data_IF_303172711798
#
_entry.id   IF_303172711798
#
_cell.length_a   1.000
_cell.length_b   1.000
_cell.length_c   1.000
_cell.angle_alpha   90.00
_cell.angle_beta   90.00
_cell.angle_gamma   90.00
#
_symmetry.space_group_name_H-M   'P 1'
#
loop_
_entity.id
_entity.type
_entity.pdbx_description
1 polymer ?
#
# COMPACT_ATOMS: atom_id res chain seq x y z
N UNK A 1 -18.35 -6.21 -6.18
CA UNK A 1 -16.92 -6.15 -6.27
C UNK A 1 -16.12 -6.20 -4.70
N UNK A 2 -15.09 -7.22 -4.79
CA UNK A 2 -13.99 -7.57 -3.52
C UNK A 2 -13.40 -6.19 -3.40
N UNK A 3 -12.60 -5.40 -2.23
CA UNK A 3 -12.04 -4.72 -1.50
C UNK A 3 -10.07 -6.10 -1.66
N UNK A 4 -9.43 -5.03 -2.25
CA UNK A 4 -7.71 -5.12 -2.52
C UNK A 4 -7.05 -4.49 -1.65
N UNK A 5 -6.00 -5.29 -0.18
CA UNK A 5 -5.16 -4.14 -0.06
C UNK A 5 -4.25 -4.69 -0.68
N UNK A 6 -3.44 -3.44 -0.92
CA UNK A 6 -2.20 -3.01 -1.56
C UNK A 6 -1.58 -2.87 -0.37
N UNK A 7 -0.19 -4.40 -0.18
CA UNK A 7 0.95 -3.56 0.46
C UNK A 7 2.09 -3.49 0.38
N UNK A 8 2.79 -2.15 0.27
CA UNK A 8 4.04 -1.60 -0.48
C UNK A 8 5.06 -2.25 0.43
N UNK A 9 6.25 -2.39 -0.08
CA UNK A 9 7.01 -2.77 0.52
C UNK A 9 8.70 -2.31 -0.17
N UNK A 10 9.45 -2.14 0.62
CA UNK A 10 10.72 -1.59 0.05
C UNK A 10 10.70 -0.17 -0.53
N UNK A 11 11.90 0.00 -1.11
CA UNK A 11 11.65 1.78 -2.00
C UNK A 11 12.53 2.58 -0.74
N UNK A 12 12.78 3.62 -1.66
CA UNK A 12 13.54 4.44 -0.47
C UNK A 12 12.52 5.79 -0.42
N UNK A 13 13.29 6.34 0.69
CA UNK A 13 12.46 8.23 0.54
C UNK A 13 13.24 9.09 -0.31
N UNK A 14 12.20 9.71 -0.80
CA UNK A 14 13.17 11.03 -1.65
C UNK A 14 14.08 12.00 -0.56
N UNK A 15 15.04 12.05 -0.66
CA UNK A 15 15.99 12.83 -0.29
C UNK A 15 15.27 15.12 -0.29
N UNK A 16 15.12 15.08 -1.70
CA UNK A 16 15.02 16.64 -1.76
C UNK A 16 13.84 16.49 -1.89
N UNK A 17 13.12 17.94 -1.63
CA UNK A 17 11.95 18.77 -1.50
C UNK A 17 11.21 18.70 -3.06
N UNK A 18 12.37 18.52 -4.03
CA UNK A 18 11.78 18.40 -5.13
C UNK A 18 11.19 17.15 -5.61
N UNK A 19 11.85 16.17 -5.22
CA UNK A 19 11.81 14.83 -5.26
C UNK A 19 10.40 14.36 -4.16
N UNK A 20 10.40 14.77 -3.08
CA UNK A 20 9.32 14.51 -2.38
C UNK A 20 7.97 15.04 -3.21
N UNK A 21 7.52 16.62 -3.56
CA UNK A 21 7.09 16.81 -4.40
C UNK A 21 6.26 16.38 -5.70
N UNK A 22 7.38 15.88 -6.03
CA UNK A 22 7.17 14.36 -7.61
C UNK A 22 6.03 13.74 -7.19
N UNK A 23 6.63 13.28 -5.73
CA UNK A 23 6.07 11.89 -5.28
C UNK A 23 4.97 11.96 -5.17
N UNK A 24 4.36 13.08 -4.48
CA UNK A 24 3.24 13.53 -3.69
C UNK A 24 2.51 13.91 -5.01
N UNK A 25 2.35 14.30 -6.42
CA UNK A 25 1.63 14.65 -7.26
C UNK A 25 1.64 13.34 -8.20
N UNK A 26 2.55 12.62 -8.25
CA UNK A 26 2.35 10.97 -8.78
C UNK A 26 1.17 10.19 -8.21
N UNK A 27 0.95 9.93 -6.79
CA UNK A 27 0.55 10.03 -5.98
C UNK A 27 -1.32 10.12 -6.08
N UNK A 28 -1.13 11.64 -5.88
CA UNK A 28 -2.81 12.36 -6.27
C UNK A 28 -3.10 12.32 -8.00
N UNK A 29 -2.18 12.02 -8.51
CA UNK A 29 -2.41 11.62 -10.05
C UNK A 29 -3.11 10.54 -10.16
N UNK A 30 -2.23 9.43 -9.40
CA UNK A 30 -2.98 8.00 -9.69
C UNK A 30 -4.60 7.96 -8.67
N UNK A 31 -4.47 8.37 -7.63
CA UNK A 31 -5.87 8.31 -7.37
C UNK A 31 -6.80 8.99 -7.95
N UNK A 32 -6.69 10.26 -8.76
CA UNK A 32 -7.59 10.28 -9.43
C UNK A 32 -7.80 9.55 -10.29
N UNK A 33 -6.99 8.98 -11.03
CA UNK A 33 -6.96 7.80 -11.97
C UNK A 33 -7.98 6.31 -11.60
N UNK A 34 -7.55 6.04 -10.04
CA UNK A 34 -8.65 5.56 -9.55
C UNK A 34 -10.13 5.89 -9.42
N UNK A 35 -9.84 7.05 -9.26
CA UNK A 35 -12.04 7.36 -9.15
C UNK A 35 -12.01 6.70 -7.62
N UNK A 36 -13.10 6.25 -8.17
CA UNK A 36 -14.04 5.38 -7.00
C UNK A 36 -14.25 3.92 -7.19
N UNK A 37 -12.86 3.78 -7.47
CA UNK A 37 -12.06 2.14 -7.23
C UNK A 37 -11.08 2.17 -6.09
N UNK A 38 -10.77 3.89 -5.75
CA UNK A 38 -10.38 3.98 -4.35
C UNK A 38 -11.10 3.98 -3.37
N UNK A 39 -10.91 3.13 -2.41
CA UNK A 39 -11.75 3.06 -1.21
C UNK A 39 -10.49 3.55 -0.30
N UNK A 40 -9.83 3.54 0.12
CA UNK A 40 -9.19 4.42 0.81
C UNK A 40 -7.87 4.66 0.73
N UNK A 41 -6.78 5.36 0.25
CA UNK A 41 -5.42 6.19 -0.21
C UNK A 41 -4.43 5.54 1.09
N UNK A 42 -5.13 5.06 2.21
CA UNK A 42 -4.05 4.51 3.19
C UNK A 42 -3.09 5.71 3.78
N UNK A 43 -1.83 4.68 4.22
CA UNK A 43 -0.88 5.92 5.33
C UNK A 43 0.11 4.96 4.76
N UNK A 44 1.63 5.87 5.01
CA UNK A 44 2.66 5.41 5.00
C UNK A 44 2.81 4.71 6.32
N UNK A 45 3.56 3.94 6.79
CA UNK A 45 4.32 3.41 8.08
C UNK A 45 5.26 3.69 8.92
N UNK A 46 5.07 3.98 9.60
CA UNK A 46 6.28 4.02 10.54
C UNK A 46 7.15 3.23 11.12
N UNK A 47 8.21 3.30 11.49
CA UNK A 47 9.16 2.00 12.34
C UNK A 47 8.19 1.59 13.27
N UNK A 48 7.63 2.36 13.99
CA UNK A 48 6.96 2.15 15.31
C UNK A 48 6.42 1.32 15.01
N UNK A 49 6.25 -0.38 15.81
CA UNK A 49 5.70 -1.41 15.09
C UNK A 49 5.86 -2.42 15.97
N UNK A 50 4.64 -3.36 16.24
CA UNK A 50 4.95 -4.47 17.57
C UNK A 50 4.30 -5.85 17.17
N UNK A 51 4.63 -6.50 17.21
CA UNK A 51 3.54 -7.81 16.91
C UNK A 51 3.34 -8.65 17.93
N UNK A 52 2.30 -9.72 17.88
CA UNK A 52 1.30 -10.17 19.10
C UNK A 52 1.57 -11.66 18.57
N UNK A 53 1.96 -12.27 19.32
CA UNK A 53 1.67 -13.81 19.50
C UNK A 53 0.53 -14.76 19.32
N UNK A 54 0.48 -15.77 19.29
CA UNK A 54 -0.81 -15.94 19.28
C UNK A 54 -1.29 -16.70 20.88
N UNK A 55 -0.35 -16.54 21.62
CA UNK A 55 -0.56 -16.71 22.79
C UNK A 55 -0.46 -15.22 23.48
N UNK A 56 0.02 -14.62 23.36
CA UNK A 56 -0.21 -13.06 23.19
C UNK A 56 0.83 -12.51 23.76
N UNK A 57 2.02 -12.87 23.91
CA UNK A 57 3.01 -12.39 23.71
C UNK A 57 3.60 -11.32 22.71
N UNK A 58 4.29 -10.33 23.42
CA UNK A 58 4.71 -9.39 22.20
C UNK A 58 6.05 -9.20 22.36
N UNK A 59 6.38 -9.16 21.01
CA UNK A 59 7.98 -8.58 20.74
C UNK A 59 7.80 -7.11 19.42
N UNK A 60 8.97 -6.39 19.73
CA UNK A 60 9.08 -5.10 19.14
C UNK A 60 9.37 -5.75 17.06
N UNK A 61 8.64 -4.59 16.48
CA UNK A 61 8.73 -4.52 15.40
C UNK A 61 7.81 -5.42 14.28
N UNK A 62 7.97 -5.64 13.09
CA UNK A 62 6.43 -6.08 12.61
C UNK A 62 6.59 -7.60 12.15
N UNK A 63 7.45 -8.54 12.88
CA UNK A 63 7.73 -9.70 12.68
C UNK A 63 8.48 -10.18 11.10
N UNK A 64 9.12 -9.70 10.83
CA UNK A 64 9.40 -10.08 9.63
C UNK A 64 8.99 -9.26 8.75
N UNK A 65 7.16 -8.53 8.30
CA UNK A 65 7.00 -7.87 7.77
C UNK A 65 7.93 -6.61 7.56
N UNK A 66 8.13 -6.33 5.92
CA UNK A 66 8.44 -5.30 5.48
C UNK A 66 7.81 -4.11 4.77
N UNK A 67 6.28 -3.81 4.94
CA UNK A 67 5.50 -3.54 4.08
C UNK A 67 5.91 -2.44 5.15
N UNK A 68 5.47 -1.15 3.80
CA UNK A 68 5.81 0.22 4.39
C UNK A 68 4.81 1.31 4.66
N UNK A 69 3.49 0.82 4.12
CA UNK A 69 2.38 1.76 3.60
C UNK A 69 1.62 0.35 3.20
N UNK A 70 -0.01 1.34 2.61
CA UNK A 70 -0.54 0.29 2.01
C UNK A 70 -2.10 1.34 1.73
N UNK A 71 -2.55 0.63 0.60
CA UNK A 71 -3.92 1.46 0.43
C UNK A 71 -5.06 -0.32 0.08
N UNK A 72 -6.10 0.86 -0.01
CA UNK A 72 -7.45 -0.19 -0.35
C UNK A 72 -8.02 -0.19 -1.75
N UNK A 73 -7.97 -0.56 -2.64
CA UNK A 73 -8.83 -0.44 -4.27
C UNK A 73 -9.97 -1.69 -4.02
N UNK A 74 -11.35 -1.24 -5.03
CA UNK A 74 -12.24 -1.75 -5.35
C UNK A 74 -12.08 -2.43 -6.64
N UNK A 75 -11.93 -3.81 -7.08
CA UNK A 75 -12.27 -4.29 -8.46
C UNK A 75 -12.80 -5.28 -8.89
N UNK A 76 -13.61 -5.85 -9.93
CA UNK A 76 -14.03 -6.97 -10.17
C UNK A 76 -13.24 -8.43 -10.32
N UNK A 77 -11.78 -8.25 -10.04
CA UNK A 77 -11.35 -9.44 -9.96
C UNK A 77 -9.95 -9.28 -9.28
N UNK A 78 -9.16 -10.41 -9.07
CA UNK A 78 -7.28 -9.98 -8.69
C UNK A 78 -7.00 -9.44 -9.72
N UNK A 79 -6.79 -9.97 -11.29
CA UNK A 79 -6.12 -9.74 -11.96
C UNK A 79 -6.73 -7.84 -12.60
N UNK A 80 -7.92 -7.53 -12.69
CA UNK A 80 -8.38 -6.02 -12.86
C UNK A 80 -7.98 -5.59 -11.51
N UNK A 81 -6.96 -5.60 -10.47
CA UNK A 81 -7.17 -5.10 -9.02
C UNK A 81 -5.31 -4.93 -9.15
N UNK A 82 -4.89 -6.15 -9.57
CA UNK A 82 -3.34 -5.89 -10.60
C UNK A 82 -3.27 -4.88 -11.05
N UNK A 83 -4.22 -4.96 -12.58
CA UNK A 83 -3.93 -3.86 -13.28
C UNK A 83 -3.84 -2.62 -13.30
N UNK A 84 -4.75 -2.17 -12.14
CA UNK A 84 -4.63 -0.96 -11.66
C UNK A 84 -3.33 -0.58 -10.55
N UNK A 85 -3.04 -1.65 -9.88
CA UNK A 85 -1.95 -1.84 -8.76
C UNK A 85 -0.42 -1.28 -9.47
N UNK A 86 -0.70 -1.70 -11.01
CA UNK A 86 1.00 -1.04 -12.48
C UNK A 86 0.79 0.52 -12.26
N UNK A 87 0.02 0.77 -11.57
CA UNK A 87 0.03 2.06 -11.80
C UNK A 87 0.38 2.81 -10.96
N UNK A 88 1.17 2.29 -9.70
CA UNK A 88 1.01 2.71 -8.67
C UNK A 88 2.30 3.03 -8.12
N UNK A 89 2.62 4.65 -7.99
CA UNK A 89 3.98 5.09 -7.80
C UNK A 89 5.19 4.91 -7.49
N UNK A 90 4.68 3.93 -6.90
CA UNK A 90 5.55 3.43 -5.30
C UNK A 90 6.45 2.08 -6.15
N UNK A 91 5.87 2.02 -7.07
CA UNK A 91 6.87 1.11 -7.99
C UNK A 91 8.16 1.78 -8.82
N UNK A 92 8.06 3.28 -8.97
CA UNK A 92 9.15 4.34 -9.74
C UNK A 92 10.11 4.08 -8.56
N UNK A 93 10.18 4.03 -7.27
CA UNK A 93 10.99 3.97 -5.54
C UNK A 93 11.05 2.96 -6.01
N UNK A 94 11.74 1.78 -6.79
CA UNK A 94 11.86 0.53 -6.51
C UNK A 94 11.16 -0.43 -5.51
N UNK A 95 9.95 0.49 -4.67
CA UNK A 95 9.47 -0.55 -3.71
C UNK A 95 8.71 -1.89 -4.64
N UNK A 96 7.83 -2.50 -3.94
CA UNK A 96 7.00 -3.84 -4.60
C UNK A 96 5.77 -3.39 -4.41
N UNK A 97 4.52 -4.22 -4.68
CA UNK A 97 2.77 -4.29 -4.59
C UNK A 97 2.92 -5.27 -3.98
N UNK A 98 2.55 -5.46 -2.68
CA UNK A 98 1.38 -7.31 -3.15
C UNK A 98 -0.08 -6.61 -3.19
N UNK A 99 -0.93 -7.39 -3.91
CA UNK A 99 -2.28 -7.47 -4.49
C UNK A 99 -2.76 -8.49 -3.17
N UNK A 100 -3.53 -8.42 -2.39
CA UNK A 100 -4.29 -9.08 -1.17
C UNK A 100 -5.42 -9.15 -1.30
N UNK A 101 -6.48 -10.20 -1.78
CA UNK A 101 -7.91 -9.96 -1.67
C UNK A 101 -8.75 -10.19 -0.75
N UNK A 102 -9.34 -9.25 -0.15
CA UNK A 102 -10.15 -9.44 1.16
C UNK A 102 -11.41 -9.71 0.64
N UNK A 103 -12.27 -11.31 1.71
CA UNK A 103 -13.43 -11.39 1.26
C UNK A 103 -14.13 -10.39 2.03
N UNK A 104 -15.72 -10.73 1.67
CA UNK A 104 -16.52 -9.26 2.19
C UNK A 104 -16.97 -10.28 3.42
N UNK A 105 -16.83 -10.06 4.55
CA UNK A 105 -17.14 -10.82 5.54
C UNK A 105 -18.47 -10.24 6.22
N UNK A 106 -18.99 -8.73 6.33
CA UNK A 106 -19.52 -8.15 6.96
C UNK A 106 -20.72 -7.45 6.23
#
# INVERSE_FOLDING_TARGET
MADYVLLYGGGSMPETKEEQDAVMAAWNAWFGELGDSLKDGGNPFTPAAKSIAPDGSVSDGSGGGTASGYSIIKADSLDAAVALAKGCPVLHGGASVQVVETPDMM
#
